data_IF_765701760398
#
_entry.id   IF_765701760398
#
_cell.length_a   1.000
_cell.length_b   1.000
_cell.length_c   1.000
_cell.angle_alpha   90.00
_cell.angle_beta   90.00
_cell.angle_gamma   90.00
#
_symmetry.space_group_name_H-M   'P 1'
#
loop_
_entity.id
_entity.type
_entity.pdbx_description
1 polymer ?
#
# COMPACT_ATOMS: atom_id res chain seq x y z
N UNK A 1 -27.66 30.47 -64.64
CA UNK A 1 -27.19 30.91 -63.30
C UNK A 1 -27.30 29.94 -62.41
N UNK A 2 -26.53 28.94 -62.01
CA UNK A 2 -27.11 27.67 -61.51
C UNK A 2 -26.17 27.98 -60.11
N UNK A 3 -27.02 27.95 -58.73
CA UNK A 3 -26.28 28.01 -57.50
C UNK A 3 -26.20 26.64 -56.78
N UNK A 4 -24.53 26.50 -56.45
CA UNK A 4 -24.37 25.34 -55.96
C UNK A 4 -23.84 25.86 -54.12
N UNK A 5 -24.88 24.83 -53.68
CA UNK A 5 -24.78 24.81 -52.08
C UNK A 5 -23.97 24.65 -52.30
N UNK A 6 -23.07 24.72 -51.20
CA UNK A 6 -22.10 23.69 -50.73
C UNK A 6 -22.55 23.41 -49.14
N UNK A 7 -22.88 22.24 -48.77
CA UNK A 7 -23.45 21.67 -47.17
C UNK A 7 -22.04 21.86 -46.71
N UNK A 8 -21.64 21.72 -45.82
CA UNK A 8 -20.40 21.76 -44.77
C UNK A 8 -20.89 20.53 -43.91
N UNK A 9 -20.38 19.20 -43.67
CA UNK A 9 -20.67 18.10 -42.90
C UNK A 9 -19.87 18.14 -41.74
N UNK A 10 -20.42 18.78 -40.77
CA UNK A 10 -19.52 19.05 -39.40
C UNK A 10 -19.57 17.41 -38.95
N UNK A 11 -18.04 16.90 -38.93
CA UNK A 11 -17.63 15.56 -38.15
C UNK A 11 -17.26 15.66 -37.00
N UNK A 12 -19.04 15.12 -36.41
CA UNK A 12 -18.60 15.25 -34.32
C UNK A 12 -17.39 13.98 -34.12
N UNK A 13 -16.59 14.51 -33.71
CA UNK A 13 -15.47 14.19 -32.99
C UNK A 13 -15.90 13.25 -31.52
N UNK A 14 -16.18 12.36 -31.89
CA UNK A 14 -16.66 11.33 -30.00
C UNK A 14 -15.07 10.99 -29.96
N UNK A 15 -14.97 12.58 -28.64
CA UNK A 15 -14.07 11.46 -27.93
C UNK A 15 -14.08 10.36 -27.16
N UNK A 16 -13.34 9.62 -26.91
CA UNK A 16 -13.42 8.80 -25.68
C UNK A 16 -13.80 8.82 -24.48
N UNK A 17 -14.68 9.24 -23.86
CA UNK A 17 -15.08 9.32 -22.19
C UNK A 17 -13.77 8.14 -21.59
N UNK A 18 -13.00 8.85 -21.10
CA UNK A 18 -11.80 8.03 -20.26
C UNK A 18 -12.59 7.36 -19.10
N UNK A 19 -13.53 6.53 -19.02
CA UNK A 19 -14.04 5.44 -18.22
C UNK A 19 -13.59 5.07 -16.86
N UNK A 20 -13.35 6.01 -15.76
CA UNK A 20 -12.82 5.49 -14.53
C UNK A 20 -13.04 4.25 -14.19
N UNK A 21 -12.17 3.43 -14.63
CA UNK A 21 -11.82 1.55 -14.28
C UNK A 21 -11.70 2.16 -12.76
N UNK A 22 -13.14 1.77 -11.99
CA UNK A 22 -12.64 1.73 -10.69
C UNK A 22 -12.62 0.26 -10.87
N UNK A 23 -11.17 -0.29 -9.97
CA UNK A 23 -10.91 -1.72 -10.05
C UNK A 23 -11.87 -2.66 -9.52
N UNK A 24 -12.21 -3.54 -10.16
CA UNK A 24 -13.09 -4.50 -9.83
C UNK A 24 -13.01 -5.54 -9.04
N UNK A 25 -14.31 -4.94 -7.91
CA UNK A 25 -14.14 -5.79 -6.62
C UNK A 25 -14.54 -6.93 -6.48
N UNK A 26 -14.15 -8.09 -6.09
CA UNK A 26 -14.16 -9.44 -6.33
C UNK A 26 -15.78 -9.94 -5.73
N UNK A 27 -16.38 -10.70 -6.15
CA UNK A 27 -17.73 -11.34 -6.39
C UNK A 27 -17.92 -12.03 -5.22
N UNK A 28 -17.08 -12.78 -4.95
CA UNK A 28 -17.35 -14.14 -3.88
C UNK A 28 -16.92 -13.05 -2.26
N UNK A 29 -16.78 -12.01 -1.90
CA UNK A 29 -16.36 -11.02 -0.82
C UNK A 29 -17.93 -11.20 -0.01
N UNK A 30 -18.33 -11.33 1.07
CA UNK A 30 -19.59 -11.51 1.97
C UNK A 30 -19.99 -9.79 1.83
N UNK A 31 -21.42 -10.20 1.79
CA UNK A 31 -22.02 -8.96 2.15
C UNK A 31 -21.60 -7.90 3.29
N UNK A 32 -22.18 -7.00 3.72
CA UNK A 32 -22.24 -6.57 4.82
C UNK A 32 -23.70 -6.34 5.49
N UNK A 33 -23.33 -7.35 6.33
CA UNK A 33 -24.55 -7.55 7.50
C UNK A 33 -24.66 -6.42 8.47
N UNK A 34 -25.14 -5.71 9.21
CA UNK A 34 -25.15 -4.74 10.24
C UNK A 34 -25.07 -5.49 11.66
N UNK A 35 -24.78 -5.66 12.47
CA UNK A 35 -24.95 -6.32 13.87
C UNK A 35 -25.08 -5.08 15.05
N UNK A 36 -25.99 -5.12 15.81
CA UNK A 36 -26.07 -4.30 16.85
C UNK A 36 -25.08 -4.04 17.74
N UNK A 37 -23.86 -2.76 18.08
CA UNK A 37 -23.27 -2.81 18.59
C UNK A 37 -23.49 -1.53 20.07
N UNK A 38 -23.27 -2.03 21.36
CA UNK A 38 -22.84 -1.01 22.15
C UNK A 38 -22.01 -0.10 22.06
N UNK A 39 -21.98 1.77 22.68
CA UNK A 39 -21.23 1.99 22.49
C UNK A 39 -20.41 1.90 24.13
N UNK A 40 -19.13 1.69 24.22
CA UNK A 40 -18.71 2.10 25.73
C UNK A 40 -18.51 3.30 26.33
N UNK A 41 -19.42 3.64 27.32
CA UNK A 41 -18.96 5.51 27.15
C UNK A 41 -18.29 6.10 27.80
N UNK A 42 -17.71 4.70 28.60
CA UNK A 42 -16.50 5.00 29.60
C UNK A 42 -15.09 4.75 28.69
N UNK A 43 -14.86 4.52 27.71
CA UNK A 43 -13.90 4.22 26.77
C UNK A 43 -13.25 6.15 26.38
N UNK A 44 -12.11 5.63 26.46
CA UNK A 44 -11.26 7.00 26.29
C UNK A 44 -11.09 7.62 24.47
N UNK A 45 -11.53 6.55 23.62
CA UNK A 45 -12.09 7.05 22.37
C UNK A 45 -13.05 7.45 22.06
N UNK A 46 -14.08 7.28 23.09
CA UNK A 46 -14.97 8.28 22.95
C UNK A 46 -15.12 9.86 23.72
N UNK A 47 -15.12 10.78 22.70
CA UNK A 47 -14.99 12.14 23.17
C UNK A 47 -15.95 12.57 23.70
N UNK A 48 -15.89 13.86 24.25
CA UNK A 48 -17.05 14.67 25.35
C UNK A 48 -18.18 14.79 24.79
N UNK A 49 -18.08 15.04 23.44
CA UNK A 49 -18.93 15.17 22.60
C UNK A 49 -19.81 14.16 21.72
N UNK A 50 -19.65 12.92 22.78
CA UNK A 50 -20.04 11.41 22.64
C UNK A 50 -19.78 11.02 21.32
N UNK A 51 -18.50 11.47 20.03
CA UNK A 51 -18.15 10.85 19.21
C UNK A 51 -17.23 9.67 19.39
N UNK A 52 -17.30 8.74 18.73
CA UNK A 52 -15.79 8.11 18.59
C UNK A 52 -14.88 8.61 17.51
N UNK A 53 -13.39 8.41 18.13
CA UNK A 53 -12.62 9.36 18.05
C UNK A 53 -11.57 8.14 16.85
N UNK A 54 -10.92 8.53 15.74
CA UNK A 54 -10.02 7.71 15.02
C UNK A 54 -8.87 8.37 15.05
N UNK A 55 -7.61 7.99 15.93
CA UNK A 55 -6.33 9.24 15.52
C UNK A 55 -5.44 8.22 14.44
N UNK A 56 -4.95 8.71 13.07
CA UNK A 56 -4.26 7.99 12.24
C UNK A 56 -3.49 8.39 10.97
N UNK A 57 -3.15 7.81 10.22
CA UNK A 57 -2.66 8.15 8.66
C UNK A 57 -3.43 8.75 7.89
N UNK A 58 -2.88 10.13 7.43
CA UNK A 58 -3.74 11.01 6.88
C UNK A 58 -3.70 10.34 5.42
N UNK A 59 -2.97 9.73 4.65
CA UNK A 59 -3.51 9.50 3.45
C UNK A 59 -4.13 8.11 3.54
N UNK A 60 -4.80 7.78 3.95
CA UNK A 60 -6.32 6.85 4.47
C UNK A 60 -7.25 7.76 5.09
N UNK A 61 -7.55 9.15 4.49
CA UNK A 61 -8.53 10.29 4.72
C UNK A 61 -9.66 9.57 4.08
N UNK A 62 -9.43 9.97 3.05
CA UNK A 62 -10.65 9.44 1.39
C UNK A 62 -11.32 8.31 1.97
N UNK A 63 -10.52 7.23 1.98
CA UNK A 63 -10.77 5.55 2.31
C UNK A 63 -12.10 5.75 3.65
N UNK A 64 -11.20 6.55 4.45
CA UNK A 64 -12.49 6.50 6.22
C UNK A 64 -13.53 7.31 5.47
N UNK A 65 -13.51 8.53 4.75
CA UNK A 65 -14.33 9.06 4.49
C UNK A 65 -15.42 8.25 3.76
N UNK A 66 -14.64 7.18 3.01
CA UNK A 66 -16.02 6.36 1.84
C UNK A 66 -16.38 5.48 2.96
N UNK A 67 -16.11 4.99 3.92
CA UNK A 67 -16.32 3.89 4.98
C UNK A 67 -17.29 4.89 6.24
N UNK A 68 -17.24 6.04 6.47
CA UNK A 68 -17.74 6.05 7.69
C UNK A 68 -19.48 6.34 7.10
N UNK A 69 -19.75 6.74 6.13
CA UNK A 69 -20.86 7.32 5.94
C UNK A 69 -21.70 6.01 6.00
N UNK A 70 -21.09 4.45 5.15
CA UNK A 70 -21.86 3.51 5.28
C UNK A 70 -22.35 2.86 6.74
N UNK A 71 -21.36 2.81 7.60
CA UNK A 71 -21.22 2.44 8.98
C UNK A 71 -22.20 3.53 9.78
N UNK A 72 -22.40 4.79 9.37
CA UNK A 72 -23.30 5.66 10.45
C UNK A 72 -24.85 5.34 9.91
N UNK A 73 -24.80 5.23 8.36
CA UNK A 73 -26.18 4.44 7.72
C UNK A 73 -26.88 3.00 8.58
N UNK A 74 -25.86 2.47 8.52
CA UNK A 74 -26.14 1.29 9.30
C UNK A 74 -26.21 1.31 10.83
N UNK A 75 -25.55 2.07 11.25
CA UNK A 75 -25.61 2.12 13.18
C UNK A 75 -26.11 4.19 13.51
N UNK A 76 -27.00 4.81 13.20
CA UNK A 76 -27.23 5.91 13.37
C UNK A 76 -27.08 6.63 14.38
N UNK A 77 -27.09 6.08 15.49
CA UNK A 77 -26.68 6.17 17.06
C UNK A 77 -25.05 6.91 17.12
N UNK A 78 -24.30 5.83 16.15
CA UNK A 78 -22.69 6.54 16.09
C UNK A 78 -22.09 7.52 15.45
N UNK A 79 -21.22 8.62 15.81
CA UNK A 79 -20.88 9.48 15.39
C UNK A 79 -19.78 9.11 15.24
N UNK A 80 -18.55 9.05 13.92
CA UNK A 80 -17.24 9.10 13.94
C UNK A 80 -16.45 10.42 13.76
N UNK A 81 -15.36 10.48 14.20
CA UNK A 81 -14.51 12.01 14.11
C UNK A 81 -13.23 11.15 14.09
N UNK A 82 -13.03 11.92 12.57
CA UNK A 82 -11.53 11.24 12.02
C UNK A 82 -10.27 12.59 12.32
N UNK A 83 -10.01 12.09 13.25
CA UNK A 83 -8.47 12.60 13.36
C UNK A 83 -7.08 12.40 13.17
N UNK A 84 -6.16 13.21 11.49
CA UNK A 84 -5.68 11.86 10.62
C UNK A 84 -4.60 12.69 10.95
N UNK A 85 -3.62 12.97 11.64
CA UNK A 85 -2.67 13.89 11.92
C UNK A 85 -1.51 13.69 11.39
N UNK A 86 -0.98 12.22 10.69
CA UNK A 86 -0.43 10.99 10.65
C UNK A 86 0.25 9.77 11.15
N UNK A 87 1.02 8.85 11.06
CA UNK A 87 1.26 7.89 11.05
C UNK A 87 2.12 7.61 12.17
N UNK A 88 2.60 8.85 12.78
CA UNK A 88 3.53 8.71 13.86
C UNK A 88 2.70 9.20 14.89
N UNK A 89 1.41 9.58 15.56
CA UNK A 89 0.98 9.30 16.37
C UNK A 89 -0.46 8.73 16.42
N UNK A 90 -0.52 7.94 15.59
CA UNK A 90 -1.83 6.45 15.53
C UNK A 90 -1.27 5.11 16.83
N UNK A 91 -0.08 4.87 16.64
CA UNK A 91 0.89 4.10 17.76
C UNK A 91 0.23 4.27 18.92
N UNK A 92 0.50 5.57 19.30
CA UNK A 92 0.61 5.89 20.65
C UNK A 92 -0.79 6.33 20.95
N UNK A 93 -2.14 6.42 19.90
CA UNK A 93 -3.21 7.25 20.08
C UNK A 93 -4.04 5.34 20.70
N UNK A 94 -3.45 4.70 20.64
CA UNK A 94 -4.18 3.34 20.34
C UNK A 94 -3.77 2.81 21.61
N UNK A 95 -2.44 2.83 21.87
CA UNK A 95 -1.90 2.03 22.79
C UNK A 95 -2.64 3.06 24.17
N UNK A 96 -3.19 3.99 23.94
CA UNK A 96 -3.63 5.10 25.28
C UNK A 96 -4.97 5.44 25.51
N UNK A 97 -5.61 4.44 24.72
CA UNK A 97 -6.63 4.08 23.61
C UNK A 97 -7.77 5.04 23.63
N UNK A 98 -6.58 6.00 23.07
CA UNK A 98 -7.85 7.77 22.91
C UNK A 98 -8.51 7.29 20.75
N UNK A 99 -8.09 6.50 20.90
CA UNK A 99 -8.47 6.08 19.31
C UNK A 99 -9.10 4.82 19.00
N UNK A 100 -10.05 4.41 18.55
CA UNK A 100 -10.79 3.25 17.84
C UNK A 100 -9.77 1.95 17.73
N UNK A 101 -9.24 3.16 16.55
CA UNK A 101 -8.47 2.63 15.18
C UNK A 101 -7.13 2.97 15.15
N UNK A 102 -5.90 2.53 14.51
CA UNK A 102 -4.86 3.08 14.23
C UNK A 102 -4.62 2.64 12.89
N UNK A 103 -5.45 3.59 11.94
CA UNK A 103 -5.12 3.52 10.23
C UNK A 103 -3.68 3.65 10.19
N UNK A 104 -3.07 2.88 9.02
CA UNK A 104 -1.56 3.16 9.08
C UNK A 104 -1.18 2.29 7.35
N UNK A 105 -0.47 3.42 6.63
CA UNK A 105 0.24 3.30 5.60
C UNK A 105 1.43 2.59 5.33
N UNK A 106 1.92 1.50 7.05
CA UNK A 106 2.92 0.69 6.79
C UNK A 106 2.52 0.06 8.54
N UNK A 107 3.24 -0.80 8.51
CA UNK A 107 3.23 -1.58 9.93
C UNK A 107 4.32 -0.77 11.06
N UNK A 108 3.74 -0.98 11.94
CA UNK A 108 4.70 -0.65 13.49
C UNK A 108 6.18 -0.69 13.15
N UNK A 109 6.51 0.59 13.34
CA UNK A 109 8.36 0.35 13.57
C UNK A 109 8.59 -0.75 15.16
N UNK A 110 9.93 -1.19 14.76
CA UNK A 110 10.11 -2.12 16.15
C UNK A 110 10.47 -0.88 17.58
N UNK A 111 10.20 0.34 17.30
CA UNK A 111 10.26 1.19 18.42
C UNK A 111 8.93 1.33 19.13
N UNK A 112 7.65 1.89 17.86
CA UNK A 112 6.22 1.49 17.80
C UNK A 112 5.99 0.45 18.57
N UNK A 113 5.91 -0.71 18.02
CA UNK A 113 6.03 -1.68 18.68
C UNK A 113 6.03 -1.99 19.91
N UNK A 114 7.60 -1.73 20.48
CA UNK A 114 8.05 -2.05 21.74
C UNK A 114 7.27 -1.01 22.66
N UNK A 115 7.06 0.46 22.74
CA UNK A 115 6.13 1.68 23.02
C UNK A 115 5.15 1.12 23.45
N UNK A 116 4.54 0.03 22.22
CA UNK A 116 3.45 -0.10 22.45
C UNK A 116 3.03 -1.13 23.37
N UNK A 117 3.82 -2.11 23.47
CA UNK A 117 3.95 -3.00 24.30
C UNK A 117 4.02 -2.71 25.47
N UNK A 118 4.79 -1.55 26.13
CA UNK A 118 5.06 -1.46 26.94
C UNK A 118 4.39 -0.53 27.92
N UNK A 119 2.87 0.12 26.91
CA UNK A 119 1.95 0.87 27.79
C UNK A 119 0.78 -0.25 27.67
N UNK A 120 0.82 -1.40 26.84
CA UNK A 120 -0.49 -2.12 27.14
C UNK A 120 -0.38 -3.29 27.74
N UNK A 121 0.87 -3.80 27.64
CA UNK A 121 0.99 -5.22 27.72
C UNK A 121 1.29 -6.71 27.49
N UNK A 122 0.72 -6.36 25.73
CA UNK A 122 0.17 -7.02 24.76
C UNK A 122 0.38 -6.18 23.10
N UNK A 123 0.35 -7.11 22.12
CA UNK A 123 0.38 -6.65 21.05
C UNK A 123 -0.90 -6.25 20.19
N UNK A 124 -0.29 -5.55 19.42
CA UNK A 124 -1.75 -4.52 18.74
C UNK A 124 -2.41 -5.80 17.88
N UNK A 125 -3.40 -6.33 17.46
CA UNK A 125 -4.07 -6.86 16.32
C UNK A 125 -3.70 -5.99 15.08
N UNK A 126 -3.11 -6.31 13.71
CA UNK A 126 -3.25 -5.77 12.73
C UNK A 126 -3.89 -6.54 11.32
N UNK A 127 -4.80 -5.51 11.22
CA UNK A 127 -6.13 -5.88 9.74
C UNK A 127 -5.41 -5.71 8.65
N UNK A 128 -5.14 -6.08 7.18
CA UNK A 128 -4.88 -5.72 5.62
C UNK A 128 -6.30 -5.21 5.51
N UNK A 129 -6.67 -3.93 5.14
CA UNK A 129 -7.84 -3.22 4.44
C UNK A 129 -8.19 -3.09 3.07
N UNK A 130 -6.80 -2.92 2.87
CA UNK A 130 -6.48 -2.56 0.55
C UNK A 130 -5.46 -2.76 0.70
N UNK A 131 -4.66 -3.02 -0.91
CA UNK A 131 -3.78 -3.33 -1.28
C UNK A 131 -3.59 -1.78 -1.49
N UNK A 132 -1.97 -1.17 -1.70
CA UNK A 132 -1.76 0.07 -2.19
C UNK A 132 -1.95 0.44 -3.89
N UNK A 133 -1.91 1.58 -3.85
CA UNK A 133 -2.49 2.49 -5.64
C UNK A 133 -1.42 2.48 -6.46
N UNK A 134 -1.48 1.92 -7.54
CA UNK A 134 -0.60 2.41 -8.97
C UNK A 134 -1.23 3.37 -9.32
N UNK A 135 -2.12 4.19 -8.41
CA UNK A 135 -2.74 5.70 -9.12
C UNK A 135 -1.26 6.62 -9.13
N UNK A 136 -0.64 7.51 -10.60
CA UNK A 136 0.39 8.00 -9.67
C UNK A 136 0.20 9.49 -8.68
N UNK A 137 -1.69 9.97 -8.32
CA UNK A 137 -1.81 10.75 -7.22
C UNK A 137 -1.71 10.20 -5.83
N UNK A 138 -1.86 8.86 -6.02
CA UNK A 138 -2.22 8.40 -4.67
C UNK A 138 -0.47 8.36 -4.00
N UNK A 139 -0.81 8.66 -2.74
CA UNK A 139 0.22 8.82 -1.36
C UNK A 139 0.64 7.64 -1.02
N UNK A 140 -0.34 6.52 -1.46
CA UNK A 140 0.39 5.08 -0.75
C UNK A 140 0.32 4.07 -1.60
N UNK A 141 1.80 3.70 -2.50
CA UNK A 141 1.96 2.73 -3.49
C UNK A 141 2.59 2.00 -3.30
N UNK A 142 2.92 0.07 -4.20
CA UNK A 142 3.33 -0.47 -3.89
C UNK A 142 5.00 -0.30 -4.40
N UNK A 143 6.51 -1.08 -3.20
CA UNK A 143 7.50 -1.03 -3.70
C UNK A 143 7.68 -1.71 -5.05
N UNK A 144 8.72 -0.78 -6.38
CA UNK A 144 8.95 -1.19 -7.25
C UNK A 144 10.44 -0.97 -7.00
N UNK A 145 11.21 -2.01 -8.43
CA UNK A 145 12.80 -2.05 -8.39
C UNK A 145 12.93 -1.31 -9.58
N UNK A 146 13.62 -0.39 -9.84
CA UNK A 146 13.58 -0.04 -11.02
C UNK A 146 15.82 -0.07 -11.42
N UNK A 147 15.56 -0.03 -12.63
CA UNK A 147 16.76 0.01 -13.20
C UNK A 147 16.67 1.22 -13.94
N UNK A 148 17.76 1.75 -15.09
CA UNK A 148 18.05 2.18 -16.14
C UNK A 148 17.29 1.73 -17.19
N UNK A 149 16.94 3.20 -17.70
CA UNK A 149 16.32 2.22 -19.18
C UNK A 149 16.70 0.85 -20.42
N UNK A 150 18.21 1.01 -20.33
CA UNK A 150 19.59 1.29 -21.37
C UNK A 150 20.03 -0.49 -20.20
N UNK A 151 19.40 -0.54 -19.23
CA UNK A 151 19.97 -1.69 -18.06
C UNK A 151 19.33 -2.83 -18.76
N UNK A 152 20.22 -4.07 -19.40
CA UNK A 152 19.49 -5.85 -19.92
C UNK A 152 18.36 -6.49 -19.10
N UNK A 153 18.88 -6.08 -17.89
CA UNK A 153 17.94 -7.39 -16.64
C UNK A 153 17.14 -7.26 -17.08
N UNK A 154 16.28 -8.54 -17.63
CA UNK A 154 14.85 -8.79 -17.66
C UNK A 154 13.85 -8.71 -16.20
N UNK A 155 14.45 -10.17 -15.61
CA UNK A 155 13.83 -9.63 -14.38
C UNK A 155 14.78 -10.21 -13.31
N UNK A 156 14.06 -10.06 -11.83
CA UNK A 156 14.80 -10.37 -10.90
C UNK A 156 14.15 -11.15 -10.00
N UNK A 157 15.15 -12.09 -9.02
CA UNK A 157 14.50 -13.08 -8.09
C UNK A 157 14.31 -12.28 -6.89
N UNK A 158 13.61 -12.55 -5.41
CA UNK A 158 13.59 -12.10 -4.31
C UNK A 158 15.14 -11.94 -4.05
N UNK A 159 15.61 -13.51 -3.96
CA UNK A 159 16.82 -13.57 -3.37
C UNK A 159 17.80 -12.98 -4.27
N UNK A 160 18.03 -12.79 -5.37
CA UNK A 160 18.81 -11.82 -5.97
C UNK A 160 18.60 -10.16 -5.01
N UNK A 161 17.39 -9.96 -4.98
CA UNK A 161 17.30 -8.78 -4.31
C UNK A 161 18.21 -8.51 -2.77
N UNK A 162 17.60 -10.24 -2.17
CA UNK A 162 18.32 -9.90 -0.55
C UNK A 162 20.12 -9.95 -1.10
N UNK A 163 20.60 -10.84 -2.24
CA UNK A 163 21.74 -10.88 -2.15
C UNK A 163 22.81 -9.03 -2.89
N UNK A 164 22.30 -8.36 -3.69
CA UNK A 164 22.32 -7.26 -3.94
C UNK A 164 22.25 -5.96 -2.72
N UNK A 165 21.35 -6.41 -2.32
CA UNK A 165 21.45 -5.47 -1.05
C UNK A 165 22.02 -5.57 0.12
N UNK A 166 22.11 -6.80 0.15
CA UNK A 166 22.80 -6.89 1.75
C UNK A 166 24.48 -7.12 1.24
N UNK A 167 25.05 -6.51 -0.08
CA UNK A 167 26.30 -6.42 -0.80
C UNK A 167 26.93 -7.99 -1.17
N UNK A 168 25.97 -8.78 -1.23
CA UNK A 168 26.94 -10.02 -1.71
C UNK A 168 27.15 -10.15 -2.92
N UNK A 169 26.03 -9.34 -3.83
CA UNK A 169 26.53 -9.17 -4.96
C UNK A 169 26.54 -7.99 -5.16
N UNK A 170 27.86 -8.18 -5.64
CA UNK A 170 28.44 -6.87 -6.57
C UNK A 170 28.85 -6.30 -7.94
N UNK A 171 28.31 -7.38 -9.09
CA UNK A 171 28.70 -7.23 -10.40
C UNK A 171 27.41 -7.49 -11.44
N UNK A 172 26.85 -6.95 -11.99
CA UNK A 172 25.75 -7.41 -13.29
C UNK A 172 26.01 -8.89 -13.53
N UNK A 173 27.12 -9.31 -13.96
CA UNK A 173 27.31 -10.62 -14.04
C UNK A 173 27.37 -11.88 -13.55
N UNK A 174 27.06 -11.23 -12.03
CA UNK A 174 26.50 -12.18 -10.97
C UNK A 174 25.22 -12.66 -10.80
N UNK A 175 24.70 -11.49 -11.40
CA UNK A 175 23.30 -11.69 -12.25
C UNK A 175 22.85 -12.40 -13.39
N UNK A 176 23.78 -12.70 -14.30
CA UNK A 176 23.28 -13.85 -15.74
C UNK A 176 23.41 -12.90 -16.82
N UNK A 177 24.27 -11.25 -16.41
CA UNK A 177 24.17 -10.20 -17.81
C UNK A 177 25.75 -10.48 -18.46
N UNK A 178 26.12 -10.38 -19.81
CA UNK A 178 27.05 -10.90 -20.29
C UNK A 178 27.34 -9.52 -20.90
N UNK A 179 28.71 -9.91 -21.93
CA UNK A 179 29.63 -9.09 -22.31
C UNK A 179 30.02 -8.20 -21.35
N UNK A 180 29.85 -6.27 -22.05
CA UNK A 180 30.10 -5.34 -21.25
C UNK A 180 29.52 -5.02 -19.77
N UNK A 181 28.16 -6.02 -19.49
CA UNK A 181 28.01 -5.98 -18.24
C UNK A 181 28.79 -6.81 -17.00
N UNK A 182 29.56 -8.10 -17.61
CA UNK A 182 29.94 -9.03 -16.31
C UNK A 182 30.47 -8.31 -15.62
N UNK A 183 31.74 -7.50 -16.02
CA UNK A 183 32.62 -6.39 -14.82
C UNK A 183 31.68 -5.60 -14.21
N UNK A 184 30.75 -4.93 -14.73
CA UNK A 184 30.35 -3.31 -14.40
C UNK A 184 29.46 -4.07 -13.01
N UNK A 185 29.92 -3.05 -12.21
CA UNK A 185 29.55 -3.01 -10.70
C UNK A 185 28.07 -2.55 -10.82
N UNK A 186 27.54 -3.00 -9.45
CA UNK A 186 25.67 -2.91 -9.46
C UNK A 186 25.79 -2.02 -8.35
N UNK A 187 25.09 -0.46 -8.71
CA UNK A 187 25.26 0.62 -7.60
C UNK A 187 23.48 0.11 -7.10
N UNK A 188 23.56 -0.16 -5.89
CA UNK A 188 22.39 -0.21 -5.17
C UNK A 188 22.12 1.02 -4.71
N UNK A 189 20.48 1.12 -4.88
CA UNK A 189 19.87 2.60 -4.29
C UNK A 189 18.52 2.10 -3.56
N UNK A 190 18.24 3.34 -2.38
CA UNK A 190 16.90 2.80 -1.77
C UNK A 190 16.40 4.60 -1.06
N UNK A 191 15.39 3.55 -0.23
CA UNK A 191 15.32 5.01 0.63
C UNK A 191 15.90 4.91 1.52
N UNK A 192 16.33 5.78 2.59
CA UNK A 192 16.82 5.70 3.85
C UNK A 192 16.63 4.36 4.88
N UNK A 193 17.54 3.86 5.49
CA UNK A 193 17.43 2.77 6.47
C UNK A 193 16.16 3.38 7.64
N UNK A 194 15.51 2.46 7.67
CA UNK A 194 14.66 2.49 9.18
C UNK A 194 13.64 2.93 8.30
N UNK A 195 12.95 4.09 7.54
CA UNK A 195 11.87 3.92 6.83
C UNK A 195 11.08 3.09 6.63
N UNK A 196 9.65 3.56 7.03
CA UNK A 196 8.81 2.39 6.40
C UNK A 196 8.87 1.65 5.29
N UNK A 197 8.91 2.31 4.59
CA UNK A 197 9.43 1.69 2.92
C UNK A 197 10.62 0.73 3.30
N UNK A 198 11.85 1.27 3.31
CA UNK A 198 12.96 0.26 3.41
C UNK A 198 12.46 -0.84 4.67
N UNK A 199 12.23 -0.60 5.84
CA UNK A 199 11.58 -1.79 6.13
C UNK A 199 10.50 -2.94 5.44
N UNK A 200 9.66 -2.36 5.21
CA UNK A 200 8.64 -3.20 3.96
C UNK A 200 9.50 -3.46 2.76
N UNK A 201 10.15 -3.07 2.31
CA UNK A 201 11.59 -3.46 1.03
C UNK A 201 12.57 -4.99 2.14
N UNK A 202 13.05 -4.32 3.16
CA UNK A 202 13.75 -5.27 4.21
C UNK A 202 13.10 -6.58 4.71
N UNK A 203 11.84 -6.46 4.71
CA UNK A 203 10.40 -7.43 5.28
C UNK A 203 10.28 -8.53 3.65
N UNK A 204 10.29 -8.07 3.38
CA UNK A 204 9.23 -8.63 1.64
C UNK A 204 11.21 -9.37 1.01
N UNK A 205 11.91 -8.22 0.97
CA UNK A 205 13.10 -8.78 -0.23
C UNK A 205 14.04 -9.66 0.44
N UNK A 206 14.63 -9.40 1.45
CA UNK A 206 15.37 -9.04 2.36
C UNK A 206 15.61 -10.16 3.52
N UNK A 207 14.28 -11.14 3.78
CA UNK A 207 13.82 -11.61 5.43
C UNK A 207 14.19 -10.94 6.36
N UNK A 208 14.05 -10.06 6.65
CA UNK A 208 14.70 -9.05 7.65
C UNK A 208 16.22 -8.85 8.09
N UNK A 209 17.25 -9.29 6.86
CA UNK A 209 18.50 -9.40 6.78
C UNK A 209 19.14 -7.73 6.44
N UNK A 210 20.06 -7.21 7.39
CA UNK A 210 20.57 -5.57 7.03
C UNK A 210 20.96 -5.11 5.64
N UNK A 211 20.76 -4.34 5.31
CA UNK A 211 21.35 -3.43 4.36
C UNK A 211 23.14 -3.49 4.40
N UNK A 212 23.75 -3.92 3.61
CA UNK A 212 25.06 -3.90 2.80
C UNK A 212 25.45 -1.96 2.87
N UNK A 213 26.76 -1.96 3.21
CA UNK A 213 27.45 -0.53 3.33
C UNK A 213 27.31 0.28 1.91
N UNK A 214 27.19 -0.89 1.17
CA UNK A 214 27.20 -0.16 -0.28
C UNK A 214 25.98 0.30 -0.29
N UNK A 215 24.63 0.10 0.00
CA UNK A 215 23.30 0.91 -0.49
C UNK A 215 23.69 1.96 -0.12
N UNK A 216 23.43 2.96 -0.78
CA UNK A 216 22.98 4.19 -1.10
C UNK A 216 21.65 4.57 -0.69
N UNK A 217 21.28 5.20 0.39
CA UNK A 217 20.05 5.81 1.15
C UNK A 217 19.65 7.05 0.47
N UNK A 218 18.28 7.26 -0.01
CA UNK A 218 17.83 8.42 0.09
C UNK A 218 16.00 9.24 1.17
N UNK A 219 16.47 10.22 0.77
CA UNK A 219 15.17 10.70 1.88
C UNK A 219 13.99 10.38 1.21
N UNK A 220 13.70 10.67 -0.19
CA UNK A 220 12.86 10.45 -1.00
C UNK A 220 12.61 9.51 -2.47
N UNK A 221 11.38 8.62 -2.28
CA UNK A 221 11.29 7.36 -3.45
C UNK A 221 11.60 8.35 -4.65
N UNK A 222 11.72 9.62 -5.04
CA UNK A 222 11.68 10.56 -5.87
C UNK A 222 13.58 10.22 -6.18
N UNK A 223 14.15 10.81 -5.06
CA UNK A 223 15.19 11.22 -5.40
C UNK A 223 16.02 9.34 -5.55
N UNK A 224 15.93 8.83 -5.24
CA UNK A 224 16.29 7.24 -5.71
C UNK A 224 15.81 7.02 -7.09
N UNK A 225 14.69 7.28 -7.40
CA UNK A 225 14.68 7.17 -8.99
C UNK A 225 15.12 7.82 -9.88
N UNK A 226 14.87 9.19 -9.88
CA UNK A 226 16.00 9.98 -10.62
C UNK A 226 17.36 9.56 -10.35
N UNK A 227 18.28 9.06 -9.41
CA UNK A 227 19.64 8.52 -9.11
C UNK A 227 19.70 6.91 -10.15
N UNK A 228 18.65 6.66 -10.11
CA UNK A 228 18.74 5.33 -11.60
C UNK A 228 18.17 5.73 -12.59
N UNK A 229 17.81 7.01 -12.79
CA UNK A 229 17.44 7.14 -14.73
C UNK A 229 18.88 8.20 -14.73
N UNK A 230 19.66 8.12 -14.27
CA UNK A 230 21.23 8.64 -14.21
C UNK A 230 22.20 8.02 -14.56
N UNK A 231 21.94 6.99 -13.73
CA UNK A 231 23.45 5.67 -13.54
C UNK A 231 22.75 4.48 -14.28
N UNK A 232 23.35 4.21 -15.80
CA UNK A 232 23.41 2.69 -16.18
C UNK A 232 23.32 1.76 -15.23
N UNK A 233 24.75 1.82 -14.51
CA UNK A 233 24.74 0.44 -13.76
C UNK A 233 23.95 0.57 -12.30
N UNK A 234 22.71 1.34 -11.98
CA UNK A 234 21.89 1.74 -11.09
C UNK A 234 20.51 0.40 -11.07
N UNK A 235 20.61 -0.17 -9.49
CA UNK A 235 19.70 -0.60 -9.78
C UNK A 235 19.05 -0.27 -7.92
N UNK A 236 17.17 0.44 -8.08
CA UNK A 236 16.82 1.25 -6.89
C UNK A 236 15.74 0.38 -6.77
N UNK A 237 14.97 0.59 -5.42
CA UNK A 237 13.47 0.37 -5.18
C UNK A 237 13.39 1.51 -4.32
N UNK A 238 11.68 1.66 -4.43
CA UNK A 238 10.86 3.17 -4.50
C UNK A 238 9.56 2.75 -4.33
N UNK A 239 8.93 3.94 -4.12
CA UNK A 239 7.64 3.53 -4.28
C UNK A 239 7.20 3.78 -5.84
N UNK A 240 6.37 2.85 -6.12
CA UNK A 240 6.50 2.44 -7.71
C UNK A 240 5.67 3.81 -8.29
N UNK A 241 5.00 4.71 -8.17
CA UNK A 241 4.31 5.93 -8.43
C UNK A 241 5.24 6.94 -8.92
N UNK A 242 6.56 6.49 -8.42
CA UNK A 242 7.25 7.96 -8.38
C UNK A 242 8.28 7.20 -9.80
N UNK A 243 7.96 6.60 -10.74
CA UNK A 243 8.71 6.03 -11.61
C UNK A 243 8.28 7.52 -12.82
N UNK A 244 9.93 8.12 -13.14
CA UNK A 244 10.24 8.73 -14.26
C UNK A 244 10.94 8.62 -15.44
N UNK A 245 10.84 9.38 -17.12
CA UNK A 245 11.49 8.86 -17.98
C UNK A 245 12.75 8.41 -17.94
N UNK A 246 13.69 7.71 -18.10
CA UNK A 246 14.92 6.89 -18.50
C UNK A 246 14.91 5.77 -17.42
N UNK A 247 13.82 5.21 -16.39
CA UNK A 247 14.03 4.14 -15.61
C UNK A 247 12.85 3.15 -16.26
N UNK A 248 12.89 1.79 -16.20
CA UNK A 248 11.69 0.79 -16.17
C UNK A 248 11.95 0.21 -14.73
N UNK A 249 10.58 -0.08 -14.53
CA UNK A 249 10.23 -1.55 -13.03
C UNK A 249 10.33 -2.87 -13.99
N UNK A 250 11.35 -3.41 -13.18
CA UNK A 250 12.05 -4.67 -13.48
C UNK A 250 10.73 -5.74 -12.95
N UNK A 251 10.31 -6.62 -13.29
CA UNK A 251 9.28 -8.27 -12.83
C UNK A 251 10.45 -8.65 -12.09
N UNK A 252 9.20 -9.17 -10.94
CA UNK A 252 10.27 -9.90 -9.90
C UNK A 252 9.73 -11.61 -9.32
N UNK A 253 10.77 -12.48 -9.68
CA UNK A 253 9.97 -13.19 -9.27
C UNK A 253 9.83 -13.83 -8.23
N UNK A 254 9.25 -14.45 -7.39
CA UNK A 254 9.16 -15.20 -6.08
C UNK A 254 9.84 -16.16 -5.86
N UNK A 255 9.77 -16.32 -4.48
CA UNK A 255 10.65 -17.10 -3.58
C UNK A 255 10.10 -18.41 -3.81
N UNK A 256 11.10 -19.70 -3.94
CA UNK A 256 10.13 -21.21 -4.11
C UNK A 256 9.80 -21.17 -5.42
N UNK A 257 10.49 -20.41 -6.72
CA UNK A 257 10.16 -20.71 -7.79
C UNK A 257 8.76 -19.79 -8.29
N UNK A 258 8.61 -20.25 -10.03
CA UNK A 258 7.49 -19.28 -10.62
C UNK A 258 8.22 -17.97 -11.74
N UNK A 259 7.48 -17.95 -12.71
CA UNK A 259 7.91 -16.89 -13.30
C UNK A 259 7.86 -15.34 -13.12
N UNK A 260 8.74 -14.27 -13.60
CA UNK A 260 8.97 -13.41 -13.30
C UNK A 260 7.54 -12.55 -12.77
N UNK A 261 6.81 -11.66 -12.14
CA UNK A 261 5.63 -10.91 -12.02
C UNK A 261 6.26 -9.29 -11.92
N UNK A 262 5.51 -8.95 -13.17
CA UNK A 262 4.89 -7.97 -13.40
C UNK A 262 4.65 -6.98 -12.55
N UNK A 263 4.58 -5.93 -12.44
CA UNK A 263 3.88 -4.80 -11.21
C UNK A 263 2.78 -4.24 -12.07
N UNK A 264 1.78 -5.21 -11.61
CA UNK A 264 0.22 -4.25 -12.46
C UNK A 264 -0.83 -4.87 -11.34
N UNK A 265 -1.79 -4.03 -11.81
CA UNK A 265 -3.16 -4.12 -10.35
C UNK A 265 -3.57 -5.38 -10.54
N UNK A 266 -4.30 -6.14 -11.37
CA UNK A 266 -3.94 -7.49 -11.65
C UNK A 266 -3.61 -8.76 -10.84
N UNK A 267 -1.81 -8.23 -10.57
CA UNK A 267 -1.18 -8.94 -9.82
C UNK A 267 -0.87 -8.63 -8.49
N UNK A 268 -1.36 -7.72 -8.21
CA UNK A 268 -1.21 -6.84 -6.67
C UNK A 268 -2.36 -7.86 -6.38
N UNK A 269 -3.84 -7.18 -6.73
CA UNK A 269 -4.79 -7.45 -6.20
C UNK A 269 -5.01 -9.36 -6.28
N UNK A 270 -3.96 -10.15 -6.91
CA UNK A 270 -4.09 -11.76 -6.97
C UNK A 270 -3.11 -12.41 -5.89
N UNK A 271 -2.67 -11.36 -5.17
CA UNK A 271 -1.32 -11.71 -4.20
C UNK A 271 -0.31 -11.87 -4.99
N UNK A 272 0.26 -12.32 -6.00
CA UNK A 272 1.50 -12.44 -6.47
C UNK A 272 2.17 -11.42 -6.77
N UNK A 273 2.51 -10.40 -6.47
CA UNK A 273 3.58 -9.73 -6.76
C UNK A 273 4.52 -9.64 -5.07
N UNK A 274 5.68 -9.58 -5.27
CA UNK A 274 5.98 -10.25 -3.69
C UNK A 274 6.49 -8.39 -3.19
N UNK A 275 6.51 -6.90 -3.81
CA UNK A 275 6.93 -5.89 -2.96
C UNK A 275 5.54 -5.38 -3.39
N UNK A 276 4.38 -6.09 -2.93
CA UNK A 276 3.00 -5.55 -2.28
C UNK A 276 3.18 -4.84 -0.93
N UNK A 277 2.44 -3.92 -1.30
CA UNK A 277 1.81 -3.49 0.27
C UNK A 277 0.29 -2.77 0.74
N UNK A 278 -0.04 -3.11 2.13
CA UNK A 278 -1.16 -2.79 2.25
C UNK A 278 -1.52 -1.84 3.44
N UNK A 279 -2.72 -1.16 2.90
CA UNK A 279 -2.90 -0.44 4.27
C UNK A 279 -3.51 -0.93 5.42
N UNK A 280 -2.87 -0.62 6.58
CA UNK A 280 -3.17 -1.47 7.82
C UNK A 280 -4.12 -0.90 8.84
N UNK A 281 -4.87 -1.11 9.37
CA UNK A 281 -5.52 -0.90 10.42
C UNK A 281 -5.48 -1.61 11.46
N UNK A 282 -4.58 -1.02 12.83
CA UNK A 282 -4.58 -1.60 14.26
C UNK A 282 -5.59 -1.68 15.19
N UNK A 283 -5.47 -2.59 15.90
CA UNK A 283 -6.96 -2.37 16.74
C UNK A 283 -6.09 -2.53 18.40
N UNK A 284 -6.56 -3.06 19.37
CA UNK A 284 -6.54 -3.33 20.91
C UNK A 284 -7.12 -4.98 20.51
N UNK A 285 -6.44 -5.16 21.71
CA UNK A 285 -6.72 -6.86 22.12
C UNK A 285 -7.79 -6.46 23.63
N UNK A 286 -8.23 -7.04 23.72
CA UNK A 286 -9.39 -7.63 23.15
C UNK A 286 -9.88 -6.28 22.27
N UNK A 287 -10.81 -7.17 21.15
CA UNK A 287 -11.68 -5.89 19.54
C UNK A 287 -12.37 -5.52 20.64
N UNK A 288 -12.96 -4.14 20.27
CA UNK A 288 -14.04 -3.81 21.56
C UNK A 288 -15.22 -3.93 20.07
N UNK A 289 -16.53 -3.99 20.45
CA UNK A 289 -17.26 -4.44 19.35
C UNK A 289 -17.38 -3.38 18.26
N UNK A 290 -17.31 -2.28 18.54
CA UNK A 290 -17.35 -1.24 17.76
C UNK A 290 -16.16 -1.65 16.20
N UNK A 291 -15.36 -1.45 17.54
CA UNK A 291 -13.90 -2.01 16.34
C UNK A 291 -14.05 -3.18 15.62
N UNK A 292 -14.40 -4.48 15.80
CA UNK A 292 -14.92 -5.64 14.85
C UNK A 292 -16.08 -5.14 14.02
N UNK A 293 -17.14 -4.53 14.67
CA UNK A 293 -18.12 -4.02 13.66
C UNK A 293 -17.66 -3.24 12.45
N UNK A 294 -16.84 -2.42 12.44
CA UNK A 294 -16.47 -1.73 11.43
C UNK A 294 -15.06 -2.40 10.36
N UNK A 295 -14.48 -2.99 11.82
CA UNK A 295 -13.82 -3.86 10.19
C UNK A 295 -14.79 -5.32 9.78
N UNK A 296 -15.87 -5.29 9.79
CA UNK A 296 -16.66 -6.50 9.55
C UNK A 296 -17.08 -5.48 7.86
N UNK A 297 -17.37 -4.16 8.28
CA UNK A 297 -17.83 -3.40 7.24
C UNK A 297 -16.41 -3.38 5.80
N UNK A 298 -15.42 -2.67 6.68
CA UNK A 298 -14.01 -2.66 5.90
C UNK A 298 -13.72 -4.17 4.67
N UNK A 299 -13.88 -5.31 5.73
CA UNK A 299 -13.72 -6.45 4.90
C UNK A 299 -15.01 -6.97 4.30
N UNK A 300 -16.23 -6.24 4.45
CA UNK A 300 -17.19 -6.99 3.10
C UNK A 300 -16.99 -6.26 1.93
N UNK A 301 -17.60 -6.53 0.72
CA UNK A 301 -17.83 -6.26 -0.43
C UNK A 301 -18.14 -4.60 -0.40
N UNK A 302 -19.39 -4.27 0.07
CA UNK A 302 -19.72 -3.02 0.26
C UNK A 302 -18.49 -2.03 0.37
N UNK A 303 -17.64 -2.24 1.53
CA UNK A 303 -17.00 -1.63 1.90
C UNK A 303 -15.57 -1.67 0.99
N UNK A 304 -15.52 -2.93 0.29
CA UNK A 304 -14.06 -2.79 -0.88
C UNK A 304 -14.20 -2.53 -1.70
N UNK A 305 -15.82 -2.23 -2.27
CA UNK A 305 -16.44 -1.24 -3.18
C UNK A 305 -16.51 0.11 -2.92
N UNK A 306 -16.62 0.56 -1.71
CA UNK A 306 -16.40 2.11 -1.06
C UNK A 306 -14.44 2.66 -1.31
N UNK A 307 -13.89 1.68 -0.83
CA UNK A 307 -12.73 1.92 -1.31
C UNK A 307 -12.11 1.85 -2.52
N UNK A 308 -12.57 0.87 -3.19
CA UNK A 308 -11.80 1.06 -4.57
C UNK A 308 -12.63 2.53 -5.28
N UNK A 309 -13.22 2.64 -5.31
CA UNK A 309 -14.27 4.31 -5.80
C UNK A 309 -13.51 5.15 -4.77
N UNK A 310 -12.94 5.10 -3.91
CA UNK A 310 -11.79 6.54 -3.25
C UNK A 310 -11.08 6.92 -4.31
N UNK A 311 -10.90 8.43 -3.76
CA UNK A 311 -10.17 9.37 -4.69
C UNK A 311 -8.67 8.71 -5.55
N UNK A 312 -8.09 8.03 -3.91
CA UNK A 312 -6.75 7.48 -4.08
C UNK A 312 -6.45 6.32 -4.74
N UNK A 313 -7.93 5.63 -5.45
CA UNK A 313 -7.77 4.36 -5.99
C UNK A 313 -7.33 3.29 -5.38
N UNK A 314 -7.06 2.91 -3.54
CA UNK A 314 -6.28 1.72 -3.52
C UNK A 314 -7.32 0.27 -3.89
N UNK A 315 -6.23 -0.70 -4.15
CA UNK A 315 -6.79 -1.59 -4.72
C UNK A 315 -7.68 -2.57 -3.29
N UNK A 316 -8.84 -2.85 -4.16
CA UNK A 316 -9.43 -4.06 -3.19
C UNK A 316 -8.76 -5.41 -2.82
N UNK A 317 -9.28 -5.79 -1.67
CA UNK A 317 -8.73 -7.39 -1.50
C UNK A 317 -9.32 -8.22 -2.19
N UNK A 318 -8.56 -9.46 -2.47
CA UNK A 318 -9.69 -10.31 -2.74
C UNK A 318 -10.85 -11.06 -1.76
N UNK A 319 -11.32 -11.58 -1.93
CA UNK A 319 -12.24 -12.66 -0.68
C UNK A 319 -11.47 -13.54 -0.32
N UNK A 320 -10.38 -14.24 -1.09
CA UNK A 320 -9.59 -15.04 0.04
C UNK A 320 -8.91 -14.29 1.24
N UNK A 321 -8.05 -13.20 0.85
CA UNK A 321 -7.60 -11.88 1.73
C UNK A 321 -8.31 -11.88 2.92
N UNK A 322 -9.80 -11.09 2.52
CA UNK A 322 -10.63 -10.42 3.39
C UNK A 322 -11.27 -11.96 4.65
N UNK A 323 -11.08 -12.80 3.70
CA UNK A 323 -11.29 -14.30 4.24
C UNK A 323 -10.35 -14.23 5.51
N UNK A 324 -8.92 -14.20 5.41
CA UNK A 324 -7.70 -14.59 6.49
C UNK A 324 -7.96 -13.28 7.53
N UNK A 325 -8.69 -12.04 7.09
CA UNK A 325 -8.35 -10.95 8.06
C UNK A 325 -9.39 -11.20 8.96
N UNK A 326 -10.55 -11.39 8.47
CA UNK A 326 -11.76 -11.99 9.07
C UNK A 326 -11.90 -12.67 10.16
N UNK A 327 -11.04 -13.92 9.35
CA UNK A 327 -10.87 -14.31 10.63
C UNK A 327 -10.16 -14.10 12.08
N UNK A 328 -9.51 -12.90 11.87
CA UNK A 328 -8.97 -12.34 13.10
C UNK A 328 -9.99 -11.21 13.93
N UNK A 329 -11.28 -11.51 13.10
CA UNK A 329 -12.45 -10.79 14.29
C UNK A 329 -12.82 -11.70 15.72
N UNK A 330 -12.74 -12.87 15.73
CA UNK A 330 -13.33 -14.28 16.59
C UNK A 330 -12.20 -14.06 17.46
#
# INVERSE_FOLDING_TARGET
MLDVVHGALAALLLLPVAGSYAASVDPALPHYEPRGVEIPTSERYVGADGAIVVVGYNDMRDLLEALVPLFVAAHPDIRIRLDLPGTRFAPAALARGESLLAPMGAEFTPTQLAEYRATVGADPIAFRVAHASLDPRALSGPLAVFVHRDNPLASVTVDQLRRIYSGETSRWGELGLDGAWTERAVHSYGVERGTPLALSFQRNAMEGAAFGERMTGFPQSSDVVHKVASDPAAIGFAAAMRAVPGVRVVPIAPRGGGGAVALTEANLMAGRYPLDRFLLVYVRAPLSPVAREFLRLMLSREGQAAIAASPQRYLPLSAREAALERAKLD
#
